data_IF_537625657381
#
_entry.id   IF_537625657381
#
_cell.length_a   1.000
_cell.length_b   1.000
_cell.length_c   1.000
_cell.angle_alpha   90.00
_cell.angle_beta   90.00
_cell.angle_gamma   90.00
#
_symmetry.space_group_name_H-M   'P 1'
#
loop_
_entity.id
_entity.type
_entity.pdbx_description
1 polymer ?
#
# COMPACT_ATOMS: atom_id res chain seq x y z
N UNK A 1 -1.13 5.98 -1.17
CA UNK A 1 -0.80 5.41 -0.20
C UNK A 1 -1.90 5.05 0.12
N UNK A 2 -1.57 2.94 0.08
CA UNK A 2 -2.87 1.73 -0.03
C UNK A 2 -2.60 0.81 1.36
N UNK A 3 -3.41 0.41 1.41
CA UNK A 3 -3.68 -0.70 2.60
C UNK A 3 -4.28 -1.99 2.39
N UNK A 4 -3.69 -3.30 2.52
CA UNK A 4 -4.83 -4.15 1.77
C UNK A 4 -4.43 -5.42 2.66
N UNK A 5 -5.27 -6.15 2.98
CA UNK A 5 -5.08 -7.80 3.45
C UNK A 5 -5.35 -8.68 2.38
N UNK A 6 -3.94 -9.64 2.69
CA UNK A 6 -3.60 -10.48 1.62
C UNK A 6 -3.74 -11.87 2.52
N UNK A 7 -4.24 -12.71 1.85
CA UNK A 7 -4.20 -14.60 2.17
C UNK A 7 -3.10 -15.29 1.61
N UNK A 8 -2.33 -15.91 2.57
CA UNK A 8 -0.86 -16.70 1.78
C UNK A 8 -1.25 -18.29 2.33
N UNK A 9 -0.67 -19.10 1.45
CA UNK A 9 -0.82 -20.66 1.97
C UNK A 9 0.38 -20.78 2.08
N UNK A 10 0.42 -21.52 3.19
CA UNK A 10 1.92 -22.42 3.38
C UNK A 10 1.94 -24.02 2.46
N UNK A 11 2.73 -24.05 2.09
CA UNK A 11 2.96 -25.42 1.09
C UNK A 11 2.78 -26.66 2.07
N UNK A 12 1.71 -27.12 2.88
CA UNK A 12 2.46 -27.74 3.49
C UNK A 12 1.25 -28.97 3.40
N UNK A 13 -0.15 -28.48 3.59
CA UNK A 13 -1.05 -29.36 3.08
C UNK A 13 -2.20 -28.94 1.87
N UNK A 14 -1.76 -29.98 0.77
CA UNK A 14 -2.65 -29.44 -0.63
C UNK A 14 -3.88 -30.56 -1.00
N UNK A 15 -4.60 -29.85 -1.77
CA UNK A 15 -6.14 -30.62 -2.44
C UNK A 15 -7.17 -30.02 -2.69
N UNK A 16 -7.74 -28.85 -1.69
CA UNK A 16 -9.29 -28.40 -2.06
C UNK A 16 -8.89 -27.09 -2.04
N UNK A 17 -8.03 -26.37 -1.26
CA UNK A 17 -7.62 -24.52 -1.01
C UNK A 17 -7.02 -24.21 -2.16
N UNK A 18 -6.21 -24.87 -2.86
CA UNK A 18 -5.83 -24.00 -4.09
C UNK A 18 -6.81 -23.42 -5.51
N UNK A 19 -7.68 -24.37 -5.65
CA UNK A 19 -8.54 -23.58 -6.83
C UNK A 19 -9.38 -22.11 -6.39
N UNK A 20 -9.55 -21.99 -5.37
CA UNK A 20 -10.29 -21.11 -4.39
C UNK A 20 -9.55 -20.01 -4.73
N UNK A 21 -8.33 -19.97 -3.86
CA UNK A 21 -7.73 -19.20 -3.41
C UNK A 21 -6.49 -18.61 -4.66
N UNK A 22 -5.95 -18.91 -5.47
CA UNK A 22 -5.37 -18.37 -6.79
C UNK A 22 -6.16 -17.24 -7.18
N UNK A 23 -7.64 -17.09 -7.16
CA UNK A 23 -8.48 -15.84 -7.50
C UNK A 23 -8.60 -15.20 -6.32
N UNK A 24 -7.89 -15.03 -5.44
CA UNK A 24 -8.26 -14.04 -4.21
C UNK A 24 -7.29 -12.56 -4.24
N UNK A 25 -8.08 -11.49 -4.87
CA UNK A 25 -7.56 -10.57 -5.09
C UNK A 25 -7.31 -10.15 -3.24
N UNK A 26 -6.13 -9.20 -3.78
CA UNK A 26 -6.09 -8.54 -2.10
C UNK A 26 -7.07 -7.27 -1.45
N UNK A 27 -7.54 -7.27 -0.48
CA UNK A 27 -8.44 -6.56 0.17
C UNK A 27 -8.51 -5.37 0.15
N UNK A 28 -8.41 -4.67 -0.63
CA UNK A 28 -8.09 -3.25 -0.34
C UNK A 28 -8.89 -2.47 0.93
N UNK A 29 -8.02 -2.21 2.08
CA UNK A 29 -8.67 -1.51 3.41
C UNK A 29 -8.72 -0.10 2.72
N UNK A 30 -7.19 0.79 2.30
CA UNK A 30 -7.30 1.84 1.93
C UNK A 30 -6.88 2.45 0.47
N UNK A 31 -7.00 3.50 -0.04
CA UNK A 31 -6.80 3.75 -1.41
C UNK A 31 -6.25 5.06 -1.35
N UNK A 32 -5.71 6.03 -1.38
CA UNK A 32 -5.61 7.09 -1.47
C UNK A 32 -4.34 7.95 -2.62
N UNK A 33 -4.66 8.38 -3.49
CA UNK A 33 -3.66 9.17 -4.19
C UNK A 33 -3.85 10.88 -4.34
N UNK A 34 -2.72 11.40 -4.61
CA UNK A 34 -2.39 13.10 -4.40
C UNK A 34 -1.75 13.53 -5.60
N UNK A 35 -2.23 13.99 -6.18
CA UNK A 35 -0.91 14.93 -7.34
C UNK A 35 -0.45 15.66 -6.34
N UNK A 36 1.33 15.33 -6.32
CA UNK A 36 2.46 16.61 -5.33
C UNK A 36 2.39 17.48 -6.30
N UNK A 37 2.41 17.44 -7.37
CA UNK A 37 3.33 18.65 -8.14
C UNK A 37 2.81 18.53 -9.60
N UNK A 38 2.36 19.63 -10.67
CA UNK A 38 1.77 19.99 -11.97
C UNK A 38 3.23 19.26 -13.05
N UNK A 39 3.05 18.46 -14.10
CA UNK A 39 4.19 18.12 -15.08
C UNK A 39 4.85 19.87 -15.05
N UNK A 40 6.53 19.59 -14.88
CA UNK A 40 7.47 20.37 -15.34
C UNK A 40 9.01 19.90 -14.50
N UNK A 41 9.80 21.31 -14.50
CA UNK A 41 11.26 21.04 -13.92
C UNK A 41 11.36 20.97 -12.62
N UNK A 42 11.62 19.91 -12.12
CA UNK A 42 12.03 19.94 -10.43
C UNK A 42 13.58 20.55 -10.32
N UNK A 43 14.17 21.51 -9.61
CA UNK A 43 14.89 22.43 -9.89
C UNK A 43 16.11 21.43 -9.19
N UNK A 44 17.34 21.63 -9.77
CA UNK A 44 18.85 20.75 -9.58
C UNK A 44 19.41 20.88 -7.58
N UNK A 45 18.03 20.98 -7.35
CA UNK A 45 18.59 21.84 -5.97
C UNK A 45 17.55 20.73 -5.29
N UNK A 46 17.71 20.25 -3.73
CA UNK A 46 17.09 19.77 -2.97
C UNK A 46 15.51 20.30 -2.97
N UNK A 47 14.05 19.44 -3.31
CA UNK A 47 13.22 19.98 -3.48
C UNK A 47 12.28 19.35 -2.40
N UNK A 48 11.58 20.09 -1.75
CA UNK A 48 10.73 19.41 -0.71
C UNK A 48 9.08 19.85 -0.91
N UNK A 49 8.53 18.80 -1.19
CA UNK A 49 7.17 18.75 -1.59
C UNK A 49 6.03 18.39 -0.28
N UNK A 50 5.49 19.31 0.57
CA UNK A 50 4.74 18.59 1.84
C UNK A 50 3.31 18.28 1.49
N UNK A 51 3.10 17.11 2.36
CA UNK A 51 1.85 16.22 1.18
C UNK A 51 1.09 15.52 2.70
N UNK A 52 -0.05 15.52 2.65
CA UNK A 52 -1.14 15.09 3.99
C UNK A 52 -1.94 13.96 3.00
N UNK A 53 -2.27 12.83 3.72
CA UNK A 53 -3.16 11.59 3.35
C UNK A 53 -4.42 11.40 4.67
N UNK A 54 -5.21 11.25 4.43
CA UNK A 54 -6.14 11.02 5.83
C UNK A 54 -6.14 9.38 5.58
N UNK A 55 -5.63 8.82 6.99
CA UNK A 55 -5.79 7.56 6.95
C UNK A 55 -6.89 7.11 7.65
N UNK A 56 -7.81 6.87 6.61
CA UNK A 56 -9.25 6.14 6.41
C UNK A 56 -8.85 5.22 5.86
N UNK A 57 -10.36 4.34 6.75
CA UNK A 57 -10.76 3.14 5.58
C UNK A 57 -11.71 3.66 4.56
N UNK A 58 -11.85 2.88 3.17
CA UNK A 58 -12.46 2.68 2.04
C UNK A 58 -13.63 1.88 2.13
N UNK A 59 -14.99 2.22 2.27
CA UNK A 59 -16.14 2.01 2.56
C UNK A 59 -16.49 1.35 4.26
N UNK A 60 -17.59 0.39 4.33
CA UNK A 60 -17.85 -0.22 5.74
C UNK A 60 -16.57 -1.10 5.72
N UNK A 61 -15.41 -0.68 5.81
CA UNK A 61 -14.81 -2.20 6.38
C UNK A 61 -13.72 -1.32 7.04
N UNK A 62 -13.98 -1.64 8.55
CA UNK A 62 -12.30 -1.03 9.47
C UNK A 62 -10.81 -0.71 8.73
N UNK A 63 -9.71 -0.04 9.32
CA UNK A 63 -8.45 -0.55 9.47
C UNK A 63 -8.45 -1.55 10.30
N UNK A 64 -7.13 -2.66 9.87
CA UNK A 64 -6.34 -3.39 10.92
C UNK A 64 -5.50 -3.08 11.44
N UNK A 65 -4.92 -3.30 12.31
CA UNK A 65 -3.54 -3.34 12.34
C UNK A 65 -2.30 -4.18 11.60
N UNK A 66 -1.50 -3.53 11.38
CA UNK A 66 -0.35 -4.24 10.41
C UNK A 66 0.45 -5.45 11.20
N UNK A 67 0.07 -6.61 10.36
CA UNK A 67 0.39 -7.73 10.58
C UNK A 67 1.08 -8.70 9.66
N UNK A 68 1.92 -9.44 10.00
CA UNK A 68 2.91 -10.37 9.29
C UNK A 68 2.50 -12.06 9.72
N UNK A 69 1.79 -12.29 9.31
CA UNK A 69 1.70 -13.60 9.36
C UNK A 69 1.92 -14.63 8.50
N UNK A 70 1.91 -15.86 8.66
CA UNK A 70 1.98 -17.14 7.62
C UNK A 70 1.57 -17.06 6.05
N UNK A 71 -0.33 -17.27 7.21
CA UNK A 71 -1.52 -17.35 6.37
C UNK A 71 -2.25 -15.74 5.99
N UNK A 72 -2.10 -14.78 6.60
CA UNK A 72 -2.50 -13.42 6.54
C UNK A 72 -1.70 -12.39 7.05
N UNK A 73 -1.56 -11.66 5.57
CA UNK A 73 -0.68 -10.49 5.81
C UNK A 73 -1.58 -8.95 5.92
N UNK A 74 -1.49 -7.79 6.36
CA UNK A 74 -1.96 -6.96 6.50
C UNK A 74 -1.15 -5.97 6.68
N UNK A 75 -0.74 -4.97 5.17
CA UNK A 75 0.22 -4.03 5.05
C UNK A 75 -0.38 -2.62 4.47
N UNK A 76 0.31 -1.58 5.29
CA UNK A 76 0.17 -0.26 4.63
C UNK A 76 1.85 0.48 4.04
N UNK A 77 1.34 1.06 2.50
CA UNK A 77 2.40 1.78 1.81
C UNK A 77 2.26 3.04 1.50
N UNK A 78 3.21 4.13 1.71
CA UNK A 78 3.45 5.01 0.87
C UNK A 78 4.08 5.00 -0.38
N UNK A 79 4.03 5.22 -1.51
CA UNK A 79 4.42 4.90 -2.70
C UNK A 79 4.44 6.79 -3.53
N UNK A 80 5.49 6.82 -3.93
CA UNK A 80 5.71 8.42 -4.82
C UNK A 80 6.05 7.65 -6.04
N UNK A 81 5.52 7.76 -7.15
CA UNK A 81 6.04 8.12 -8.30
C UNK A 81 5.79 9.26 -9.00
N UNK A 82 7.63 9.27 -9.64
CA UNK A 82 8.12 10.58 -10.62
C UNK A 82 7.82 9.89 -11.86
N UNK A 83 6.98 10.72 -12.61
CA UNK A 83 6.95 10.45 -14.20
C UNK A 83 7.88 11.18 -14.68
N UNK A 84 8.53 10.42 -15.99
CA UNK A 84 9.46 11.24 -17.13
C UNK A 84 9.46 11.33 -18.35
N UNK A 85 10.48 11.76 -19.18
CA UNK A 85 9.82 11.76 -20.81
C UNK A 85 10.35 10.29 -21.14
N UNK A 86 9.20 10.34 -21.80
CA UNK A 86 9.04 8.84 -22.53
C UNK A 86 10.74 7.94 -23.17
N UNK A 87 11.59 8.77 -22.97
CA UNK A 87 12.72 7.91 -22.98
C UNK A 87 13.38 7.86 -21.58
N UNK A 88 12.89 8.44 -20.86
CA UNK A 88 13.85 8.47 -19.06
C UNK A 88 12.80 7.39 -18.63
N UNK A 89 13.69 6.92 -17.58
CA UNK A 89 13.09 5.96 -16.27
C UNK A 89 12.34 6.74 -15.56
N UNK A 90 11.29 6.30 -15.19
CA UNK A 90 10.18 6.88 -13.87
C UNK A 90 11.11 6.60 -13.06
N UNK A 91 10.50 7.28 -11.68
CA UNK A 91 11.46 6.62 -10.63
C UNK A 91 9.96 6.48 -10.03
N UNK A 92 10.22 5.49 -9.04
CA UNK A 92 9.66 5.04 -7.66
C UNK A 92 10.54 5.00 -6.91
N UNK A 93 9.48 5.28 -5.43
CA UNK A 93 9.88 5.00 -4.10
C UNK A 93 8.65 4.50 -3.04
N UNK A 94 8.82 3.37 -2.47
CA UNK A 94 7.54 3.27 -1.32
C UNK A 94 8.03 2.46 -0.12
N UNK A 95 7.54 3.10 0.85
CA UNK A 95 7.85 2.58 1.99
C UNK A 95 6.84 1.81 2.82
N UNK A 96 7.06 1.10 3.60
CA UNK A 96 5.67 0.44 4.85
C UNK A 96 5.55 1.70 5.66
N UNK A 97 4.81 1.11 6.51
CA UNK A 97 4.32 2.25 7.64
C UNK A 97 3.29 1.24 8.39
N UNK A 98 3.53 1.05 10.01
CA UNK A 98 2.74 0.37 10.97
C UNK A 98 1.54 1.30 11.42
N UNK A 99 0.32 0.66 10.99
CA UNK A 99 -0.95 1.24 11.90
C UNK A 99 -1.14 0.18 13.44
N UNK A 100 -1.38 0.63 14.25
CA UNK A 100 -1.50 0.31 15.61
C UNK A 100 -3.14 0.68 16.25
N UNK A 101 -3.64 -0.56 16.93
CA UNK A 101 -4.18 0.32 17.61
C UNK A 101 -4.21 1.45 19.08
N UNK A 102 -5.05 2.50 19.19
CA UNK A 102 -4.70 2.94 20.58
C UNK A 102 -4.95 2.29 21.42
N UNK A 103 -3.78 1.98 22.48
CA UNK A 103 -3.98 1.52 23.59
C UNK A 103 -4.96 2.35 24.43
N UNK A 104 -6.18 2.32 24.91
CA UNK A 104 -6.82 2.63 26.10
C UNK A 104 -6.41 2.20 26.83
N UNK A 105 -5.64 2.85 27.57
CA UNK A 105 -4.97 2.67 29.19
C UNK A 105 -6.38 3.81 30.16
#
# INVERSE_FOLDING_TARGET
>A
MDGSVQLHLSGKNVGVFEALYNSTKPVSLTNYAVELCKPGQITTTKTEIPFELPLKSKSNKPLYETYHGVFVNIQYFIRVDVKRTFLSKDMMKQIEFNVEYKCIG
#
